data_IF_696414577878
#
_entry.id   IF_696414577878
#
_cell.length_a   1.000
_cell.length_b   1.000
_cell.length_c   1.000
_cell.angle_alpha   90.00
_cell.angle_beta   90.00
_cell.angle_gamma   90.00
#
_symmetry.space_group_name_H-M   'P 1'
#
loop_
_entity.id
_entity.type
_entity.pdbx_description
1 polymer ?
#
# COMPACT_ATOMS: atom_id res chain seq x y z
N UNK A 1 -23.71 -50.11 61.81
CA UNK A 1 -22.71 -48.97 61.43
C UNK A 1 -21.79 -48.76 59.95
N UNK A 2 -21.90 -49.71 59.50
CA UNK A 2 -20.97 -49.54 58.13
C UNK A 2 -21.96 -48.78 57.03
N UNK A 3 -22.94 -48.82 56.67
CA UNK A 3 -23.48 -48.11 55.79
C UNK A 3 -23.25 -46.34 55.48
N UNK A 4 -23.24 -46.07 56.08
CA UNK A 4 -22.75 -44.27 56.60
C UNK A 4 -21.03 -43.73 55.44
N UNK A 5 -20.55 -45.03 56.11
CA UNK A 5 -19.36 -44.61 55.59
C UNK A 5 -19.06 -44.33 53.68
N UNK A 6 -20.54 -45.22 53.40
CA UNK A 6 -20.13 -45.78 51.85
C UNK A 6 -20.78 -44.17 51.17
N UNK A 7 -22.03 -43.48 51.43
CA UNK A 7 -22.25 -42.14 51.26
C UNK A 7 -21.18 -41.51 50.95
N UNK A 8 -20.43 -41.00 52.18
CA UNK A 8 -19.51 -39.99 52.29
C UNK A 8 -18.83 -39.71 51.28
N UNK A 9 -18.03 -41.02 51.10
CA UNK A 9 -16.98 -41.29 49.54
C UNK A 9 -17.49 -41.08 48.47
N UNK A 10 -18.93 -41.36 48.03
CA UNK A 10 -19.60 -41.01 46.74
C UNK A 10 -20.23 -39.43 46.70
N UNK A 11 -20.11 -38.70 47.62
CA UNK A 11 -20.18 -37.44 48.11
C UNK A 11 -18.77 -36.65 47.42
N UNK A 12 -18.02 -36.96 47.76
CA UNK A 12 -16.43 -36.49 47.40
C UNK A 12 -15.95 -36.63 46.51
N UNK A 13 -16.27 -37.95 45.54
CA UNK A 13 -15.94 -38.15 44.20
C UNK A 13 -16.65 -37.67 43.00
N UNK A 14 -18.24 -36.71 43.28
CA UNK A 14 -18.49 -36.22 42.97
C UNK A 14 -18.09 -34.79 42.81
N UNK A 15 -18.10 -34.31 44.08
CA UNK A 15 -17.85 -32.53 44.16
C UNK A 15 -16.25 -32.88 43.14
N UNK A 16 -15.35 -33.31 43.54
CA UNK A 16 -14.00 -33.29 42.92
C UNK A 16 -14.44 -33.58 41.32
N UNK A 17 -15.19 -34.28 40.60
CA UNK A 17 -15.29 -34.10 39.23
C UNK A 17 -16.20 -33.31 38.77
N UNK A 18 -16.77 -32.57 39.91
CA UNK A 18 -17.39 -31.62 39.37
C UNK A 18 -16.74 -30.25 38.89
N UNK A 19 -15.60 -30.06 40.21
CA UNK A 19 -14.41 -29.28 40.21
C UNK A 19 -13.76 -29.26 38.98
N UNK A 20 -13.11 -30.84 38.42
CA UNK A 20 -12.09 -30.80 37.21
C UNK A 20 -13.20 -30.70 36.04
N UNK A 21 -14.46 -30.80 35.94
CA UNK A 21 -15.19 -30.17 34.81
C UNK A 21 -15.61 -28.30 34.91
N UNK A 22 -15.38 -27.94 35.91
CA UNK A 22 -15.69 -26.41 35.89
C UNK A 22 -14.11 -25.91 35.64
N UNK A 23 -12.92 -26.63 36.05
CA UNK A 23 -11.55 -26.40 35.37
C UNK A 23 -11.65 -26.54 34.20
N UNK A 24 -11.70 -27.68 33.46
CA UNK A 24 -11.64 -27.99 31.87
C UNK A 24 -12.57 -27.18 31.10
N UNK A 25 -13.55 -26.78 31.40
CA UNK A 25 -14.60 -25.55 30.50
C UNK A 25 -13.71 -24.58 31.16
N UNK A 26 -13.15 -23.84 32.16
CA UNK A 26 -12.22 -22.69 32.36
C UNK A 26 -11.24 -22.59 31.72
N UNK A 27 -10.66 -23.62 31.04
CA UNK A 27 -9.37 -24.19 30.00
C UNK A 27 -9.62 -24.03 28.45
N UNK A 28 -10.88 -24.34 27.98
CA UNK A 28 -11.05 -24.33 26.91
C UNK A 28 -11.74 -22.86 26.41
N UNK A 29 -12.80 -22.34 27.54
CA UNK A 29 -12.93 -20.56 27.38
C UNK A 29 -11.41 -19.74 27.21
N UNK A 30 -10.79 -20.42 27.82
CA UNK A 30 -9.42 -19.20 27.90
C UNK A 30 -8.68 -19.56 26.52
N UNK A 31 -8.37 -20.82 26.04
CA UNK A 31 -7.97 -20.99 24.92
C UNK A 31 -8.57 -20.55 23.77
N UNK A 32 -9.64 -20.55 23.73
CA UNK A 32 -10.38 -19.69 22.83
C UNK A 32 -10.37 -18.16 22.39
N UNK A 33 -10.67 -17.49 23.99
CA UNK A 33 -10.03 -16.22 24.28
C UNK A 33 -8.82 -15.55 23.57
N UNK A 34 -7.94 -16.36 23.48
CA UNK A 34 -6.38 -16.36 23.32
C UNK A 34 -6.57 -16.62 21.56
N UNK A 35 -6.96 -17.50 20.96
CA UNK A 35 -7.50 -17.46 19.34
C UNK A 35 -8.13 -16.50 19.17
N UNK A 36 -8.71 -15.53 20.00
CA UNK A 36 -9.56 -14.50 18.96
C UNK A 36 -9.05 -13.45 19.03
N UNK A 37 -8.43 -13.48 20.43
CA UNK A 37 -6.97 -12.66 20.47
C UNK A 37 -5.98 -12.15 19.45
N UNK A 38 -5.09 -13.59 19.02
CA UNK A 38 -4.45 -13.76 18.45
C UNK A 38 -5.20 -13.07 16.55
N UNK A 39 -6.10 -13.74 16.21
CA UNK A 39 -6.62 -13.51 15.21
C UNK A 39 -7.28 -11.97 15.22
N UNK A 40 -7.39 -10.68 15.68
CA UNK A 40 -7.88 -9.73 16.41
C UNK A 40 -6.25 -9.07 15.91
N UNK A 41 -5.43 -9.48 16.80
CA UNK A 41 -3.87 -8.64 16.22
C UNK A 41 -3.57 -9.18 15.36
N UNK A 42 -3.59 -10.12 14.61
CA UNK A 42 -3.28 -10.02 13.12
C UNK A 42 -4.16 -9.31 12.08
N UNK A 43 -5.25 -8.69 12.24
CA UNK A 43 -6.36 -8.35 11.64
C UNK A 43 -6.07 -7.20 11.48
N UNK A 44 -5.67 -6.69 13.31
CA UNK A 44 -4.99 -5.09 13.14
C UNK A 44 -3.78 -4.70 12.54
N UNK A 45 -3.00 -5.47 12.56
CA UNK A 45 -1.37 -5.59 12.00
C UNK A 45 -1.54 -5.47 10.49
N UNK A 46 -1.87 -6.51 9.72
CA UNK A 46 -2.46 -6.39 8.43
C UNK A 46 -3.11 -4.66 7.62
N UNK A 47 -3.64 -4.43 8.75
CA UNK A 47 -4.84 -3.45 8.48
C UNK A 47 -3.57 -1.92 8.26
N UNK A 48 -3.07 -1.43 9.61
CA UNK A 48 -2.00 -0.99 9.69
C UNK A 48 -1.09 -0.96 8.48
N UNK A 49 -0.44 -1.89 8.08
CA UNK A 49 0.44 -1.95 7.27
C UNK A 49 0.02 -1.76 5.95
N UNK A 50 -1.46 -1.98 5.59
CA UNK A 50 -1.64 -1.72 4.70
C UNK A 50 -2.40 0.43 4.43
N UNK A 51 -2.38 0.63 5.64
CA UNK A 51 -2.70 2.11 5.44
C UNK A 51 -1.22 3.07 5.73
N UNK A 52 0.25 2.33 6.40
CA UNK A 52 1.10 2.95 5.90
C UNK A 52 1.90 3.29 4.56
N UNK A 53 1.16 2.24 4.01
CA UNK A 53 1.68 1.95 2.60
C UNK A 53 1.06 2.80 1.29
N UNK A 54 -0.31 2.84 1.79
CA UNK A 54 -1.38 3.87 0.68
C UNK A 54 -0.41 5.42 1.23
N UNK A 55 0.31 5.81 2.40
CA UNK A 55 0.36 6.82 3.07
C UNK A 55 2.06 6.85 2.15
N UNK A 56 2.70 6.19 1.73
CA UNK A 56 4.16 6.21 0.87
C UNK A 56 3.93 6.44 -0.31
N UNK A 57 2.57 5.53 -0.91
CA UNK A 57 2.22 5.69 -2.23
C UNK A 57 1.71 7.18 -2.57
N UNK A 58 0.79 7.55 -1.69
CA UNK A 58 0.58 9.29 -1.62
C UNK A 58 2.13 10.00 -1.57
N UNK A 59 2.66 9.74 -1.00
CA UNK A 59 3.97 10.77 -0.99
C UNK A 59 4.60 10.63 -2.05
N UNK A 60 5.11 9.60 -2.42
CA UNK A 60 5.89 9.41 -3.78
C UNK A 60 5.06 10.14 -5.09
N UNK A 61 3.67 9.86 -5.24
CA UNK A 61 2.85 10.53 -5.77
C UNK A 61 2.62 12.61 -5.94
N UNK A 62 2.59 12.64 -4.55
CA UNK A 62 3.32 14.00 -4.50
C UNK A 62 4.39 14.70 -4.74
N UNK A 63 5.49 13.53 -4.58
CA UNK A 63 7.01 14.02 -5.24
C UNK A 63 6.92 13.99 -6.77
N UNK A 64 6.32 12.68 -7.23
CA UNK A 64 6.50 12.59 -8.99
C UNK A 64 5.51 14.15 -9.28
N UNK A 65 4.68 14.35 -8.89
CA UNK A 65 4.00 16.00 -9.40
C UNK A 65 4.70 16.86 -8.96
N UNK A 66 5.45 17.18 -7.97
CA UNK A 66 5.96 17.97 -7.59
C UNK A 66 7.40 18.21 -8.27
N UNK A 67 7.91 16.99 -9.06
CA UNK A 67 9.41 17.08 -9.84
C UNK A 67 9.82 18.57 -10.30
N UNK A 68 10.56 19.51 -10.64
CA UNK A 68 10.75 20.17 -10.99
C UNK A 68 10.94 20.17 -12.70
N UNK A 69 11.60 19.37 -12.72
CA UNK A 69 11.41 18.50 -14.25
C UNK A 69 9.97 18.50 -15.19
N UNK A 70 9.48 18.06 -14.44
CA UNK A 70 7.19 17.62 -15.21
C UNK A 70 6.76 18.78 -14.75
N UNK A 71 7.61 20.00 -14.21
CA UNK A 71 6.27 21.34 -14.24
C UNK A 71 6.62 22.01 -16.01
N UNK A 72 5.40 22.51 -16.23
CA UNK A 72 5.32 23.61 -17.02
C UNK A 72 6.41 24.83 -16.63
N UNK A 73 7.03 24.98 -18.09
CA UNK A 73 8.05 26.41 -17.39
C UNK A 73 7.02 27.38 -18.02
N UNK A 74 5.83 27.14 -18.78
CA UNK A 74 5.12 28.26 -18.98
C UNK A 74 4.27 29.15 -18.17
N UNK A 75 4.17 30.54 -17.55
CA UNK A 75 3.24 31.09 -16.79
C UNK A 75 1.92 30.93 -16.50
N UNK A 76 1.22 30.30 -18.01
CA UNK A 76 0.29 30.63 -18.26
C UNK A 76 -0.69 28.99 -17.59
N UNK A 77 0.23 28.00 -17.25
CA UNK A 77 0.02 26.80 -17.77
C UNK A 77 -0.09 26.58 -15.64
N UNK A 78 -0.23 27.21 -15.06
CA UNK A 78 -0.44 26.75 -13.32
C UNK A 78 -1.68 26.33 -12.76
N UNK A 79 -1.59 24.82 -13.49
CA UNK A 79 -2.67 24.07 -13.18
C UNK A 79 -2.35 23.17 -11.79
N UNK A 80 -3.16 22.72 -10.80
CA UNK A 80 -2.89 21.93 -9.87
C UNK A 80 -2.69 20.68 -10.53
N UNK A 81 -1.65 19.88 -10.51
CA UNK A 81 -1.35 18.91 -11.12
C UNK A 81 -1.27 18.42 -12.68
N UNK A 82 -0.42 19.41 -13.01
CA UNK A 82 -0.28 19.78 -14.75
C UNK A 82 1.20 18.79 -14.57
N UNK A 83 1.16 18.32 -15.70
CA UNK A 83 2.46 17.28 -16.57
C UNK A 83 2.66 17.85 -18.04
N UNK A 84 3.89 18.42 -17.96
CA UNK A 84 4.44 18.83 -19.54
C UNK A 84 4.85 17.39 -20.03
N UNK A 85 4.06 17.03 -21.01
CA UNK A 85 4.31 15.76 -21.49
C UNK A 85 5.74 15.68 -22.50
N UNK A 86 6.24 16.59 -22.86
CA UNK A 86 7.62 16.99 -23.11
C UNK A 86 8.50 16.86 -22.24
N UNK A 87 8.47 17.68 -21.20
CA UNK A 87 9.13 16.99 -20.09
C UNK A 87 9.31 15.84 -19.72
N UNK A 88 8.63 15.30 -19.17
CA UNK A 88 8.02 13.67 -19.35
C UNK A 88 8.81 12.57 -19.85
N UNK A 89 8.61 13.10 -21.71
CA UNK A 89 9.35 11.80 -22.12
C UNK A 89 10.72 12.22 -22.56
N UNK A 90 11.42 13.58 -22.29
CA UNK A 90 12.96 13.63 -22.11
C UNK A 90 13.10 13.29 -21.06
N UNK A 91 11.80 13.19 -19.67
CA UNK A 91 13.06 12.23 -18.07
C UNK A 91 13.11 10.92 -18.43
N UNK A 92 12.04 10.51 -19.11
CA UNK A 92 11.72 9.01 -19.17
C UNK A 92 12.74 8.57 -20.14
N UNK A 93 13.46 9.41 -21.02
CA UNK A 93 14.11 8.86 -21.83
C UNK A 93 15.92 8.64 -21.54
N UNK A 94 16.01 10.06 -20.65
CA UNK A 94 17.34 10.15 -19.58
C UNK A 94 17.52 9.02 -18.83
N UNK A 95 16.05 8.84 -17.71
CA UNK A 95 16.13 7.56 -17.04
C UNK A 95 16.44 6.36 -17.50
N UNK A 96 15.64 6.14 -19.06
CA UNK A 96 16.26 4.72 -19.85
C UNK A 96 17.61 4.90 -19.84
N UNK A 97 18.44 5.61 -20.38
CA UNK A 97 19.69 5.88 -21.08
C UNK A 97 20.69 5.71 -19.88
N UNK A 98 20.34 6.44 -18.75
CA UNK A 98 21.35 6.51 -17.14
C UNK A 98 20.67 5.67 -16.16
N UNK A 99 21.42 4.67 -16.45
CA UNK A 99 21.03 3.63 -15.06
C UNK A 99 21.42 3.79 -13.52
N UNK A 100 22.55 4.53 -13.91
CA UNK A 100 23.52 5.46 -12.37
C UNK A 100 22.42 6.53 -11.71
N UNK A 101 22.09 7.30 -12.70
CA UNK A 101 21.19 8.06 -12.13
C UNK A 101 19.66 7.51 -11.89
N UNK A 102 19.11 6.80 -12.39
CA UNK A 102 17.99 6.31 -12.06
C UNK A 102 18.12 5.54 -10.39
N UNK A 103 19.26 4.42 -10.51
CA UNK A 103 19.39 4.24 -8.91
C UNK A 103 20.08 4.26 -8.18
N UNK A 104 20.79 5.77 -8.55
CA UNK A 104 21.52 6.93 -7.03
C UNK A 104 19.80 7.86 -6.81
N UNK A 105 19.49 8.81 -7.64
CA UNK A 105 18.96 9.60 -7.31
C UNK A 105 17.12 9.42 -7.08
N UNK A 106 16.35 8.71 -8.32
CA UNK A 106 15.03 8.10 -8.18
C UNK A 106 15.05 7.15 -7.07
N UNK A 107 15.85 6.18 -7.12
CA UNK A 107 15.53 4.68 -6.06
C UNK A 107 15.60 5.52 -4.63
N UNK A 108 16.76 6.39 -3.79
CA UNK A 108 16.70 6.99 -2.98
C UNK A 108 15.18 7.73 -2.44
N UNK A 109 14.42 8.28 -3.80
CA UNK A 109 13.46 9.44 -3.52
C UNK A 109 12.23 8.22 -3.79
N UNK A 110 12.10 7.10 -4.57
CA UNK A 110 10.56 6.34 -4.80
C UNK A 110 11.15 5.10 -4.41
N UNK A 111 12.23 4.53 -3.84
CA UNK A 111 12.14 2.82 -3.36
C UNK A 111 12.22 1.83 -4.68
N UNK A 112 11.58 1.00 -4.09
CA UNK A 112 10.70 -0.34 -4.75
C UNK A 112 9.32 0.62 -5.33
N UNK A 113 9.28 1.28 -6.47
CA UNK A 113 8.02 1.84 -7.16
C UNK A 113 7.66 1.33 -8.56
N UNK A 114 6.50 1.66 -9.13
CA UNK A 114 6.16 1.72 -10.45
C UNK A 114 5.69 2.71 -10.72
N UNK A 115 6.37 3.79 -11.54
CA UNK A 115 5.35 4.95 -11.44
C UNK A 115 5.44 5.24 -13.13
N UNK A 116 3.78 4.97 -13.51
CA UNK A 116 3.46 5.27 -14.79
C UNK A 116 2.57 6.45 -15.11
N UNK A 117 2.37 7.20 -16.46
CA UNK A 117 1.13 8.42 -16.77
C UNK A 117 0.47 7.76 -17.73
N UNK A 118 -1.16 7.13 -17.34
CA UNK A 118 -1.99 6.54 -18.40
C UNK A 118 -2.71 7.93 -19.01
N UNK A 119 -2.71 8.35 -20.23
CA UNK A 119 -3.82 8.78 -20.78
C UNK A 119 -5.61 8.57 -21.11
N UNK A 120 -6.31 9.39 -20.19
CA UNK A 120 -7.34 9.00 -20.18
C UNK A 120 -8.37 9.33 -21.15
N UNK A 121 -7.88 10.56 -22.02
CA UNK A 121 -9.22 11.51 -22.68
C UNK A 121 -7.90 12.48 -23.65
N UNK A 122 -7.79 12.75 -24.51
CA UNK A 122 -8.63 12.01 -25.73
C UNK A 122 -8.02 10.64 -26.45
N UNK A 123 -7.20 10.34 -25.93
CA UNK A 123 -6.43 9.12 -26.02
C UNK A 123 -6.42 8.11 -25.40
N UNK A 124 -5.13 6.82 -25.27
CA UNK A 124 -5.38 6.13 -24.18
C UNK A 124 -3.74 5.47 -24.43
N UNK A 125 -3.16 6.04 -24.67
CA UNK A 125 -1.44 6.34 -24.03
C UNK A 125 -0.85 5.93 -22.91
N UNK A 126 0.00 5.19 -22.73
CA UNK A 126 0.84 4.66 -21.28
C UNK A 126 2.11 4.87 -21.32
N UNK A 127 2.80 6.09 -20.76
CA UNK A 127 4.32 6.33 -20.36
C UNK A 127 4.48 5.64 -19.09
N UNK A 128 5.40 4.94 -18.82
CA UNK A 128 6.63 4.21 -17.94
C UNK A 128 7.50 5.16 -17.39
N UNK A 129 7.23 5.88 -16.61
CA UNK A 129 8.18 6.87 -15.99
C UNK A 129 9.22 6.06 -15.12
N UNK A 130 9.44 5.21 -14.33
CA UNK A 130 10.01 4.77 -13.27
C UNK A 130 9.44 2.86 -13.32
N UNK A 131 10.51 2.09 -12.98
CA UNK A 131 10.32 0.68 -12.93
C UNK A 131 11.39 0.18 -11.91
N UNK A 132 11.12 0.07 -10.70
CA UNK A 132 12.08 -0.69 -9.98
C UNK A 132 11.10 -1.89 -8.96
N UNK A 133 10.51 -2.66 -9.46
CA UNK A 133 9.94 -3.81 -9.21
C UNK A 133 10.82 -4.86 -8.31
N UNK A 134 10.20 -4.70 -7.09
CA UNK A 134 10.66 -5.66 -5.99
C UNK A 134 9.82 -7.82 -6.12
N UNK A 135 10.72 -8.60 -6.90
CA UNK A 135 10.06 -9.59 -6.49
C UNK A 135 10.06 -10.39 -5.22
N UNK A 136 10.49 -9.76 -3.86
CA UNK A 136 10.19 -10.33 -2.97
C UNK A 136 9.62 -9.27 -2.07
N UNK A 137 8.76 -8.72 -2.82
CA UNK A 137 7.56 -7.51 -1.68
C UNK A 137 6.73 -8.65 -1.45
N UNK A 138 6.24 -8.47 -0.21
CA UNK A 138 5.02 -8.76 0.37
C UNK A 138 3.62 -8.43 -0.04
N UNK A 139 3.69 -7.41 -0.22
CA UNK A 139 2.24 -6.43 -0.57
C UNK A 139 2.95 -5.46 -2.15
N UNK A 140 1.99 -5.49 -2.45
CA UNK A 140 2.00 -3.50 -3.32
C UNK A 140 0.59 -3.14 -3.08
N UNK A 141 0.76 -1.99 -3.07
CA UNK A 141 -0.35 -1.02 -3.07
C UNK A 141 -0.39 -0.22 -3.81
N UNK A 142 -1.38 0.30 -5.34
CA UNK A 142 -1.51 1.12 -6.53
C UNK A 142 -2.32 2.39 -6.35
N UNK A 143 -1.80 3.40 -6.37
CA UNK A 143 -2.51 4.81 -5.65
C UNK A 143 -2.48 5.42 -7.10
N UNK A 144 -3.79 6.24 -7.50
CA UNK A 144 -3.85 6.67 -8.96
C UNK A 144 -4.06 8.67 -8.58
N UNK A 145 -3.59 9.20 -9.36
CA UNK A 145 -3.63 10.65 -9.09
C UNK A 145 -4.35 11.10 -10.61
N UNK A 146 -5.55 12.19 -10.57
CA UNK A 146 -5.79 12.28 -11.64
C UNK A 146 -4.84 13.68 -11.88
N UNK A 147 -4.60 13.96 -13.14
CA UNK A 147 -3.15 14.46 -13.73
C UNK A 147 -3.84 15.26 -15.24
N UNK A 148 -3.69 16.93 -15.35
CA UNK A 148 -3.55 17.42 -16.81
C UNK A 148 -2.12 16.69 -17.35
N UNK A 149 -2.45 16.82 -18.45
CA UNK A 149 -1.39 16.39 -19.30
C UNK A 149 -1.49 17.80 -20.51
N UNK A 150 -0.31 18.37 -20.44
CA UNK A 150 0.24 19.21 -21.68
C UNK A 150 1.08 19.30 -22.07
N UNK A 151 0.56 19.22 -23.44
CA UNK A 151 1.62 19.14 -24.59
C UNK A 151 1.89 20.78 -25.48
N UNK A 152 2.65 21.09 -25.92
CA UNK A 152 2.81 22.39 -26.56
C UNK A 152 3.31 22.21 -27.59
N UNK A 153 3.65 21.40 -28.25
CA UNK A 153 3.98 21.27 -29.96
C UNK A 153 2.74 21.38 -30.48
N UNK A 154 1.50 20.71 -30.37
CA UNK A 154 0.51 20.01 -31.12
C UNK A 154 -0.25 21.58 -31.52
N UNK A 155 -0.50 22.80 -31.05
CA UNK A 155 -0.76 23.81 -31.46
C UNK A 155 -0.46 25.24 -30.44
N UNK A 156 -0.54 26.32 -31.13
CA UNK A 156 -0.24 27.65 -30.56
C UNK A 156 -1.21 27.44 -29.87
N UNK A 157 -0.72 27.91 -28.12
CA UNK A 157 -1.39 27.52 -27.02
C UNK A 157 -1.19 26.94 -26.53
N UNK A 158 -0.82 25.28 -27.02
CA UNK A 158 -0.77 24.05 -26.13
C UNK A 158 -1.78 23.11 -26.06
N UNK A 159 -1.93 22.08 -26.25
CA UNK A 159 -3.28 21.19 -26.01
C UNK A 159 -3.07 20.30 -24.59
N UNK A 160 -4.76 20.10 -24.32
CA UNK A 160 -4.68 19.86 -22.67
C UNK A 160 -5.30 18.18 -23.01
N UNK A 161 -4.67 17.55 -22.37
CA UNK A 161 -5.49 15.69 -22.14
C UNK A 161 -5.66 15.87 -20.73
N UNK A 162 -6.37 14.50 -20.43
CA UNK A 162 -6.84 14.23 -18.85
C UNK A 162 -5.85 12.51 -18.87
N UNK A 163 -5.42 12.53 -17.87
CA UNK A 163 -4.85 11.21 -17.39
C UNK A 163 -4.96 11.16 -15.95
N UNK A 164 -4.07 10.07 -15.75
CA UNK A 164 -4.06 9.15 -14.23
C UNK A 164 -2.55 8.98 -14.13
N UNK A 165 -2.38 9.82 -13.24
CA UNK A 165 -0.40 9.02 -12.48
C UNK A 165 -0.80 8.19 -11.79
N UNK A 166 -0.21 6.73 -11.97
CA UNK A 166 -0.65 5.54 -11.21
C UNK A 166 1.08 5.78 -11.06
N UNK A 167 1.08 5.06 -9.07
CA UNK A 167 1.76 4.41 -8.73
C UNK A 167 1.82 3.37 -7.69
N UNK A 168 2.76 2.41 -7.92
CA UNK A 168 2.60 0.95 -7.12
C UNK A 168 3.31 1.17 -6.53
N UNK A 169 3.78 0.88 -5.46
CA UNK A 169 4.43 0.76 -4.24
C UNK A 169 4.91 -0.86 -3.84
N UNK A 170 5.97 -0.90 -3.72
CA UNK A 170 6.33 -2.20 -3.70
C UNK A 170 7.04 -2.58 -1.86
N UNK A 171 6.51 -3.04 -1.08
CA UNK A 171 7.02 -3.22 0.37
C UNK A 171 6.95 -4.56 1.06
N UNK A 172 8.11 -4.89 1.78
CA UNK A 172 8.69 -5.87 2.45
C UNK A 172 8.79 -5.97 4.25
#
# INVERSE_FOLDING_TARGET
MRLRRIQVKKRGQIQTLESVAVLFVFFILLGLSMIFYMSYAKSKESGRLAEINREQSMLIAQQVINLPELKSSRRAVRGVNTIDMIKFEALQKTLAENFDLQKGIYQERFGSAWIALKEIYPGQNEWVLYNNYDPNAKFSNTFYVPVSLFNSLDIPGGNYSVGLLEITHYGG
#
